data_IF_417466763481
#
_entry.id   IF_417466763481
#
_cell.length_a   1.000
_cell.length_b   1.000
_cell.length_c   1.000
_cell.angle_alpha   90.00
_cell.angle_beta   90.00
_cell.angle_gamma   90.00
#
_symmetry.space_group_name_H-M   'P 1'
#
loop_
_entity.id
_entity.type
_entity.pdbx_description
1 polymer ?
#
# COMPACT_ATOMS: atom_id res chain seq x y z
N UNK A 1 -10.99 1.18 3.86
CA UNK A 1 -10.42 0.45 3.79
C UNK A 1 -10.40 -0.57 4.69
N UNK A 2 -9.98 -1.84 3.76
CA UNK A 2 -9.64 -3.13 4.81
C UNK A 2 -7.88 -3.65 4.32
N UNK A 3 -7.44 -3.87 5.17
CA UNK A 3 -5.90 -4.65 4.58
C UNK A 3 -6.35 -5.93 4.83
N UNK A 4 -5.81 -7.37 4.20
CA UNK A 4 -5.69 -8.35 4.43
C UNK A 4 -4.80 -9.28 4.04
N UNK A 5 -4.60 -10.53 4.01
CA UNK A 5 -3.37 -11.07 3.55
C UNK A 5 -3.96 -12.60 3.91
N UNK A 6 -3.19 -13.83 3.12
CA UNK A 6 -3.48 -14.97 3.34
C UNK A 6 -1.95 -15.73 3.69
N UNK A 7 -1.02 -15.24 3.68
CA UNK A 7 0.29 -15.68 4.66
C UNK A 7 1.51 -15.34 3.19
N UNK A 8 0.67 -15.46 2.02
CA UNK A 8 1.63 -15.58 0.58
C UNK A 8 1.67 -13.90 0.12
N UNK A 9 0.24 -13.79 0.00
CA UNK A 9 -0.13 -12.35 -0.30
C UNK A 9 -0.67 -11.15 0.48
N UNK A 10 -0.57 -10.09 0.32
CA UNK A 10 -1.24 -8.74 1.01
C UNK A 10 -2.22 -7.77 0.04
N UNK A 11 -2.66 -7.46 0.65
CA UNK A 11 -3.80 -6.81 -0.54
C UNK A 11 -4.68 -5.73 0.60
N UNK A 12 -4.70 -4.57 0.48
CA UNK A 12 -6.00 -3.16 0.36
C UNK A 12 -6.59 -3.18 -0.29
N UNK A 13 -7.58 -2.83 -0.40
CA UNK A 13 -8.75 -2.12 -0.81
C UNK A 13 -9.61 -1.47 -0.28
N UNK A 14 -10.47 -0.55 -0.68
CA UNK A 14 -11.58 0.24 -0.47
C UNK A 14 -12.70 -0.01 -0.87
N UNK A 15 -13.69 0.42 -0.03
CA UNK A 15 -15.23 0.08 -0.69
C UNK A 15 -15.36 0.93 -2.07
N UNK A 16 -16.93 0.30 -2.20
CA UNK A 16 -16.64 1.06 -4.01
C UNK A 16 -16.96 2.78 -3.67
N UNK A 17 -17.27 3.16 -2.81
CA UNK A 17 -17.44 4.68 -2.94
C UNK A 17 -15.87 5.26 -1.91
N UNK A 18 -15.21 4.25 -1.69
CA UNK A 18 -14.13 5.36 -1.85
C UNK A 18 -13.86 5.97 -0.11
N UNK A 19 -14.92 5.68 1.00
CA UNK A 19 -15.51 6.44 1.85
C UNK A 19 -14.38 6.79 2.88
N UNK A 20 -13.60 6.04 3.00
CA UNK A 20 -12.15 5.67 4.17
C UNK A 20 -10.73 6.19 3.56
N UNK A 21 -10.30 6.62 3.73
CA UNK A 21 -8.87 7.17 2.86
C UNK A 21 -8.02 5.94 3.42
N UNK A 22 -7.19 5.51 2.63
CA UNK A 22 -5.52 4.75 2.91
C UNK A 22 -4.88 5.35 1.46
N UNK A 23 -3.49 5.60 2.22
CA UNK A 23 -2.10 5.50 1.27
C UNK A 23 -1.34 4.80 1.72
N UNK A 24 -0.25 4.52 0.54
CA UNK A 24 0.51 4.03 0.63
C UNK A 24 1.95 4.60 0.17
N UNK A 25 3.17 4.39 0.61
CA UNK A 25 4.35 4.95 0.16
C UNK A 25 5.44 3.35 0.04
N UNK A 26 6.03 3.27 -1.27
CA UNK A 26 7.13 2.39 -1.59
C UNK A 26 8.40 2.96 -1.54
N UNK A 27 9.23 2.46 -0.57
CA UNK A 27 10.72 3.00 -0.85
C UNK A 27 11.68 2.20 -1.74
N UNK A 28 12.68 2.65 -2.34
CA UNK A 28 13.68 2.41 -3.08
C UNK A 28 14.64 1.12 -2.96
N UNK A 29 14.35 0.92 -1.45
CA UNK A 29 14.91 -0.51 -0.82
C UNK A 29 13.79 -1.64 -0.81
N UNK A 30 12.44 -1.29 -1.23
CA UNK A 30 11.17 -2.22 -1.87
C UNK A 30 10.64 -2.31 -0.66
N UNK A 31 10.60 -1.49 0.71
CA UNK A 31 9.88 -1.21 1.91
C UNK A 31 8.37 -0.38 1.86
N UNK A 32 7.48 -1.33 1.85
CA UNK A 32 5.58 -1.03 1.51
C UNK A 32 5.15 -0.62 2.98
N UNK A 33 4.76 0.59 2.84
CA UNK A 33 4.22 1.31 3.75
C UNK A 33 2.33 1.43 3.71
N UNK A 34 1.52 0.98 4.53
CA UNK A 34 0.19 1.20 3.84
C UNK A 34 -0.50 2.01 5.21
N UNK A 35 -1.40 2.92 5.15
CA UNK A 35 -2.08 3.41 6.11
C UNK A 35 -2.80 4.21 5.72
N UNK A 36 -3.63 4.61 6.99
CA UNK A 36 -5.17 5.34 6.73
C UNK A 36 -4.48 6.75 6.02
N UNK A 37 -2.89 7.18 6.60
CA UNK A 37 -2.74 8.93 6.72
C UNK A 37 -0.96 8.66 6.18
N UNK A 38 -0.39 9.85 5.74
CA UNK A 38 1.01 9.67 5.12
C UNK A 38 1.89 9.93 6.49
N UNK A 39 3.27 9.61 6.31
CA UNK A 39 3.92 10.34 7.91
C UNK A 39 3.38 8.99 9.38
N UNK A 40 3.03 8.11 9.15
CA UNK A 40 2.80 7.36 10.09
C UNK A 40 4.18 6.50 10.43
N UNK A 41 4.87 6.25 9.41
CA UNK A 41 6.59 6.14 9.66
C UNK A 41 7.08 6.66 9.54
N UNK A 42 8.30 7.27 10.02
CA UNK A 42 9.61 7.98 9.59
C UNK A 42 10.60 7.77 8.08
N UNK A 43 10.31 8.56 7.41
CA UNK A 43 10.58 7.89 5.95
C UNK A 43 11.43 8.71 5.20
N UNK A 44 12.66 8.63 5.17
CA UNK A 44 13.57 9.89 4.66
C UNK A 44 13.20 10.30 2.87
N UNK A 45 12.26 11.37 3.22
CA UNK A 45 11.94 11.97 1.47
C UNK A 45 13.27 11.57 0.34
N UNK A 46 14.04 10.99 0.56
CA UNK A 46 15.19 10.81 -0.59
C UNK A 46 15.23 9.19 -1.05
N UNK A 47 14.31 8.71 0.05
CA UNK A 47 14.43 7.02 -0.06
C UNK A 47 12.54 6.87 -0.84
N UNK A 48 12.00 7.84 -0.82
CA UNK A 48 10.64 7.33 -1.36
C UNK A 48 11.03 7.35 -2.94
N UNK A 49 10.38 5.96 -3.09
CA UNK A 49 10.38 5.52 -4.45
C UNK A 49 9.26 6.12 -5.18
N UNK A 50 8.33 5.90 -4.77
CA UNK A 50 6.50 6.34 -5.07
C UNK A 50 5.54 6.68 -3.52
N UNK A 51 5.04 7.15 -3.79
CA UNK A 51 3.97 7.58 -2.85
C UNK A 51 2.29 7.99 -3.57
N UNK A 52 1.16 7.23 -2.67
CA UNK A 52 0.45 7.03 -3.43
C UNK A 52 -1.43 6.75 -2.58
N UNK A 53 -2.28 6.63 -3.58
CA UNK A 53 -3.53 6.11 -2.37
C UNK A 53 -4.43 5.17 -2.83
N UNK A 54 -4.76 4.23 -2.30
CA UNK A 54 -5.78 3.64 -2.79
C UNK A 54 -6.91 4.10 -3.58
N UNK A 55 -7.61 3.69 -4.48
CA UNK A 55 -8.47 4.50 -5.73
C UNK A 55 -9.78 3.77 -4.92
N UNK A 56 -11.08 4.04 -5.37
CA UNK A 56 -12.40 3.02 -4.95
C UNK A 56 -12.14 2.35 -6.02
N UNK A 57 -12.39 1.01 -5.60
CA UNK A 57 -12.94 -0.42 -6.76
C UNK A 57 -11.63 -0.81 -7.37
N UNK A 58 -10.71 -0.06 -6.21
CA UNK A 58 -8.94 -0.83 -6.74
C UNK A 58 -8.55 -1.77 -6.16
N UNK A 59 -8.09 -2.81 -5.70
CA UNK A 59 -6.92 -3.56 -4.92
C UNK A 59 -5.56 -3.40 -5.50
N UNK A 60 -4.63 -2.90 -4.24
CA UNK A 60 -3.58 -3.04 -3.93
C UNK A 60 -3.15 -4.08 -3.59
N UNK A 61 -2.51 -5.02 -3.83
CA UNK A 61 -1.55 -6.44 -3.75
C UNK A 61 0.08 -6.50 -4.21
N UNK A 62 0.56 -7.19 -3.33
CA UNK A 62 1.20 -7.62 -2.77
C UNK A 62 1.76 -9.23 -3.50
N UNK A 63 2.49 -9.53 -3.67
CA UNK A 63 3.18 -10.61 -3.94
C UNK A 63 4.48 -11.35 -2.71
N UNK A 64 4.40 -11.50 -1.79
CA UNK A 64 5.93 -11.94 -1.09
C UNK A 64 6.25 -12.80 -1.31
N UNK A 65 5.71 -14.10 -2.06
CA UNK A 65 6.69 -14.78 -2.66
C UNK A 65 7.34 -14.51 -3.83
N UNK A 66 7.23 -13.64 -4.56
CA UNK A 66 7.68 -13.79 -5.89
C UNK A 66 8.55 -11.68 -5.92
N UNK A 67 8.20 -11.23 -4.40
CA UNK A 67 8.76 -9.99 -4.12
C UNK A 67 8.25 -8.31 -5.20
N UNK A 68 6.92 -8.85 -5.88
CA UNK A 68 6.63 -8.21 -6.68
C UNK A 68 5.42 -7.20 -5.79
N UNK A 69 4.78 -6.18 -6.60
CA UNK A 69 3.77 -5.35 -6.46
C UNK A 69 2.74 -5.58 -7.83
N UNK A 70 1.84 -6.09 -7.53
CA UNK A 70 0.65 -6.73 -8.66
C UNK A 70 -0.44 -5.12 -9.16
N UNK A 71 -0.44 -5.08 -10.24
CA UNK A 71 -0.97 -3.40 -10.32
C UNK A 71 -2.43 -3.58 -10.66
#
# INVERSE_FOLDING_TARGET
AIAFTNGAQLGAMLDRNGLRPSRYTITKDGFVILASETGVLETEPANVEYSGRLEPGKIFMLDLEQGRIIP
#
